data_IF_680387083542
#
_entry.id   IF_680387083542
#
_cell.length_a   1.000
_cell.length_b   1.000
_cell.length_c   1.000
_cell.angle_alpha   90.00
_cell.angle_beta   90.00
_cell.angle_gamma   90.00
#
_symmetry.space_group_name_H-M   'P 1'
#
loop_
_entity.id
_entity.type
_entity.pdbx_description
1 polymer ?
#
# COMPACT_ATOMS: atom_id res chain seq x y z
N UNK A 1 -4.84 -15.70 -15.38
CA UNK A 1 -4.88 -15.20 -14.41
C UNK A 1 -4.08 -16.06 -13.43
N UNK A 2 -3.15 -15.45 -12.98
CA UNK A 2 -1.98 -16.26 -11.96
C UNK A 2 -3.30 -15.74 -10.30
N UNK A 3 -3.55 -16.78 -10.31
CA UNK A 3 -4.28 -17.37 -8.95
C UNK A 3 -3.54 -16.75 -7.58
N UNK A 4 -4.18 -16.00 -7.43
CA UNK A 4 -3.79 -15.08 -6.00
C UNK A 4 -3.77 -16.78 -4.84
N UNK A 5 -2.67 -16.86 -4.31
CA UNK A 5 -2.97 -17.97 -3.16
C UNK A 5 -3.87 -17.57 -2.04
N UNK A 6 -4.32 -18.60 -1.80
CA UNK A 6 -5.73 -18.27 -0.29
C UNK A 6 -5.31 -17.42 0.57
N UNK A 7 -3.93 -17.49 1.28
CA UNK A 7 -3.23 -17.30 2.29
C UNK A 7 -3.42 -15.39 2.09
N UNK A 8 -2.85 -14.95 0.39
CA UNK A 8 -2.92 -13.44 0.27
C UNK A 8 -4.09 -13.29 -0.01
N UNK A 9 -5.08 -13.23 -0.43
CA UNK A 9 -6.64 -13.29 -0.33
C UNK A 9 -7.01 -13.19 1.00
N UNK A 10 -7.21 -14.03 2.30
CA UNK A 10 -7.11 -13.89 3.82
C UNK A 10 -6.52 -12.58 3.97
N UNK A 11 -5.19 -12.38 3.61
CA UNK A 11 -4.15 -11.43 4.31
C UNK A 11 -4.86 -9.92 3.53
N UNK A 12 -5.16 -9.84 2.73
CA UNK A 12 -6.09 -8.46 1.90
C UNK A 12 -7.09 -8.74 2.64
N UNK A 13 -8.05 -9.56 2.51
CA UNK A 13 -9.79 -9.41 3.85
C UNK A 13 -9.45 -8.98 4.74
N UNK A 14 -8.81 -9.47 5.93
CA UNK A 14 -8.06 -9.05 6.93
C UNK A 14 -7.81 -7.40 6.84
N UNK A 15 -7.04 -6.77 6.26
CA UNK A 15 -6.44 -5.81 6.28
C UNK A 15 -7.38 -4.77 5.26
N UNK A 16 -8.57 -5.02 4.81
CA UNK A 16 -9.54 -4.16 4.21
C UNK A 16 -10.40 -3.88 4.89
N UNK A 17 -10.56 -4.78 6.08
CA UNK A 17 -12.19 -4.41 6.76
C UNK A 17 -11.72 -3.81 7.87
N UNK A 18 -10.26 -4.08 8.67
CA UNK A 18 -9.40 -3.28 9.52
C UNK A 18 -9.90 -1.68 9.55
N UNK A 19 -10.37 -1.18 10.28
CA UNK A 19 -11.08 0.51 10.79
C UNK A 19 -9.59 0.64 11.92
N UNK A 20 -8.76 0.10 12.45
CA UNK A 20 -7.67 0.36 13.57
C UNK A 20 -6.74 1.20 12.85
N UNK A 21 -5.66 1.62 13.57
CA UNK A 21 -4.81 2.66 12.93
C UNK A 21 -3.29 1.96 12.43
N UNK A 22 -3.43 0.64 11.33
CA UNK A 22 -2.68 -0.34 11.01
C UNK A 22 -1.60 0.62 9.74
N UNK A 23 -0.32 -0.15 9.61
CA UNK A 23 0.47 0.98 9.16
C UNK A 23 0.85 -0.56 8.21
N UNK A 24 2.01 -0.14 7.17
CA UNK A 24 3.00 -1.00 6.30
C UNK A 24 3.63 -2.37 7.11
N UNK A 25 3.97 -1.61 8.40
CA UNK A 25 4.72 -2.99 8.74
C UNK A 25 4.19 -3.40 9.25
N UNK A 26 2.70 -3.48 9.93
CA UNK A 26 2.03 -4.48 10.10
C UNK A 26 1.68 -5.83 9.04
N UNK A 27 1.43 -4.74 7.49
CA UNK A 27 0.85 -5.49 6.97
C UNK A 27 1.87 -6.96 6.47
N UNK A 28 3.24 -6.34 7.01
CA UNK A 28 4.42 -7.21 6.58
C UNK A 28 4.18 -8.31 7.90
N UNK A 29 4.37 -8.05 9.24
CA UNK A 29 4.51 -8.64 10.00
C UNK A 29 3.51 -9.76 9.94
N UNK A 30 2.32 -9.91 9.50
CA UNK A 30 1.37 -10.85 9.62
C UNK A 30 1.69 -11.61 7.91
N UNK A 31 1.77 -10.78 7.43
CA UNK A 31 2.44 -11.98 6.38
C UNK A 31 3.31 -12.83 6.40
N UNK A 32 4.54 -12.62 7.58
CA UNK A 32 5.30 -13.14 7.98
C UNK A 32 5.04 -13.91 8.95
N UNK A 33 4.10 -13.97 9.82
CA UNK A 33 3.33 -15.07 10.69
C UNK A 33 2.24 -15.97 9.65
N UNK A 34 1.93 -15.51 8.45
CA UNK A 34 0.89 -16.39 8.02
C UNK A 34 1.79 -17.41 7.21
N UNK A 35 2.81 -16.75 6.97
CA UNK A 35 4.01 -18.07 5.70
C UNK A 35 5.26 -18.19 6.04
N UNK A 36 5.64 -18.84 6.65
CA UNK A 36 7.41 -18.81 6.95
C UNK A 36 8.16 -18.69 5.86
N UNK A 37 8.45 -18.31 5.83
CA UNK A 37 9.57 -17.50 4.30
C UNK A 37 9.13 -16.60 3.52
N UNK A 38 7.94 -15.57 3.67
CA UNK A 38 7.15 -14.75 3.38
C UNK A 38 8.40 -13.71 3.63
N UNK A 39 8.78 -12.57 2.65
CA UNK A 39 9.62 -11.40 2.88
C UNK A 39 8.99 -10.16 2.26
N UNK A 40 9.34 -9.38 2.95
CA UNK A 40 8.60 -7.77 2.43
C UNK A 40 8.41 -7.55 1.24
N UNK A 41 9.74 -7.93 0.58
CA UNK A 41 9.43 -7.86 -1.29
C UNK A 41 7.81 -8.78 -1.62
N UNK A 42 7.61 -9.46 -1.11
CA UNK A 42 6.22 -10.88 -1.48
C UNK A 42 5.16 -9.70 -1.08
N UNK A 43 5.46 -9.15 0.33
CA UNK A 43 4.33 -7.86 0.67
C UNK A 43 3.68 -6.81 -0.63
N UNK A 44 5.00 -5.90 -0.65
CA UNK A 44 5.02 -5.49 -1.82
C UNK A 44 4.29 -5.74 -3.55
N UNK A 45 5.07 -7.35 -3.97
CA UNK A 45 4.21 -7.51 -4.74
C UNK A 45 3.00 -8.47 -5.06
N UNK A 46 1.98 -8.65 -3.96
CA UNK A 46 0.85 -8.65 -3.15
C UNK A 46 0.43 -7.31 -3.38
N UNK A 47 0.33 -6.41 -2.55
CA UNK A 47 -0.24 -5.06 -2.85
C UNK A 47 -0.05 -4.60 -4.67
N UNK A 48 0.92 -4.63 -5.21
CA UNK A 48 1.13 -4.63 -6.74
C UNK A 48 -0.17 -5.73 -7.42
N UNK A 49 -0.41 -6.28 -6.93
CA UNK A 49 -1.27 -7.66 -7.52
C UNK A 49 -2.61 -6.97 -7.46
N UNK A 50 -2.94 -6.87 -6.08
CA UNK A 50 -4.43 -6.10 -5.53
C UNK A 50 -4.79 -4.95 -5.94
N UNK A 51 -3.72 -3.94 -6.38
CA UNK A 51 -4.02 -2.92 -7.70
C UNK A 51 -4.17 -3.08 -8.75
N UNK A 52 -3.70 -4.07 -9.22
CA UNK A 52 -3.74 -4.31 -10.44
C UNK A 52 -5.26 -5.26 -10.89
N UNK A 53 -5.72 -5.99 -9.57
CA UNK A 53 -6.93 -6.29 -10.01
C UNK A 53 -8.36 -5.71 -9.59
N UNK A 54 -7.59 -4.38 -9.22
CA UNK A 54 -8.79 -3.44 -8.92
C UNK A 54 -9.20 -3.63 -7.70
N UNK A 55 -8.84 -4.59 -6.47
CA UNK A 55 -9.33 -5.04 -5.43
C UNK A 55 -8.90 -4.11 -4.38
N UNK A 56 -9.01 -4.26 -3.05
CA UNK A 56 -8.90 -4.07 -2.05
C UNK A 56 -8.41 -2.94 -1.79
N UNK A 57 -9.31 -1.27 -2.34
CA UNK A 57 -8.41 -0.34 -2.63
C UNK A 57 -8.33 0.55 -1.11
N UNK A 58 -8.90 0.17 -0.06
CA UNK A 58 -8.13 0.65 1.13
C UNK A 58 -6.99 0.42 1.93
N UNK A 59 -6.63 -0.71 1.43
CA UNK A 59 -5.62 -1.85 1.94
C UNK A 59 -4.38 -1.17 1.05
N UNK A 60 -4.53 -0.97 -0.09
CA UNK A 60 -3.81 -0.71 -1.39
C UNK A 60 -3.13 0.51 -0.40
N UNK A 61 -4.05 1.92 -0.71
CA UNK A 61 -3.79 3.10 -0.41
C UNK A 61 -3.08 3.54 1.12
N UNK A 62 -3.51 3.07 1.83
CA UNK A 62 -3.29 2.81 3.12
C UNK A 62 -1.57 2.09 3.66
N UNK A 63 -1.20 1.26 3.03
CA UNK A 63 -0.12 0.23 2.39
C UNK A 63 0.96 0.92 1.89
N UNK A 64 0.70 2.32 1.29
CA UNK A 64 1.67 2.77 0.12
C UNK A 64 1.62 4.30 1.04
N UNK A 65 0.61 5.00 1.51
CA UNK A 65 0.59 6.06 2.21
C UNK A 65 1.40 5.75 3.44
N UNK A 66 1.22 4.81 4.37
CA UNK A 66 2.10 4.72 5.60
C UNK A 66 3.69 4.43 5.40
N UNK A 67 3.97 3.67 4.06
CA UNK A 67 5.05 3.33 3.79
C UNK A 67 5.83 4.77 3.10
N UNK A 68 4.80 5.46 2.26
CA UNK A 68 5.47 6.77 1.82
C UNK A 68 5.99 7.93 3.19
N UNK A 69 5.17 7.82 4.64
CA UNK A 69 5.31 8.42 5.59
C UNK A 69 6.62 8.21 6.13
N UNK A 70 6.64 7.07 6.24
CA UNK A 70 7.85 6.21 7.02
C UNK A 70 9.19 6.64 6.58
N UNK A 71 9.12 6.53 5.19
CA UNK A 71 10.87 6.73 4.24
C UNK A 71 10.88 7.96 3.63
N UNK A 72 9.96 8.79 3.33
CA UNK A 72 9.83 9.71 2.15
C UNK A 72 9.49 9.24 1.21
N UNK A 73 10.15 8.26 0.72
CA UNK A 73 9.25 7.19 -0.93
C UNK A 73 9.23 6.19 -1.04
N UNK A 74 8.69 5.34 -2.06
CA UNK A 74 8.31 4.46 -1.90
C UNK A 74 9.64 3.53 -2.54
N UNK A 75 9.40 1.98 -2.77
CA UNK A 75 10.26 1.14 -3.33
C UNK A 75 9.90 1.68 -5.14
N UNK A 76 10.65 1.49 -5.71
CA UNK A 76 11.02 1.30 -6.85
C UNK A 76 9.70 0.67 -7.89
N UNK A 77 9.36 -0.62 -6.86
CA UNK A 77 8.37 -2.08 -7.57
C UNK A 77 7.08 -1.58 -7.69
N UNK A 78 6.98 -0.71 -6.34
CA UNK A 78 5.61 -0.06 -6.00
C UNK A 78 5.22 1.78 -6.49
N UNK A 79 6.12 2.30 -7.24
CA UNK A 79 6.50 3.41 -7.72
C UNK A 79 5.34 4.05 -8.75
N UNK A 80 4.89 2.86 -9.88
CA UNK A 80 3.72 2.77 -10.37
C UNK A 80 2.37 3.17 -10.04
N UNK A 81 2.07 2.13 -9.32
CA UNK A 81 1.35 2.19 -8.70
C UNK A 81 0.57 2.55 -7.59
N UNK A 82 1.69 3.23 -6.50
CA UNK A 82 1.61 4.79 -5.97
C UNK A 82 1.43 5.85 -6.71
N UNK A 83 2.08 5.85 -7.74
CA UNK A 83 1.77 7.50 -8.87
C UNK A 83 0.25 7.41 -8.87
N UNK A 84 -0.06 6.30 -9.54
CA UNK A 84 -1.88 5.96 -9.75
C UNK A 84 -2.68 6.05 -8.58
N UNK A 85 -2.40 5.51 -7.53
CA UNK A 85 -3.30 5.63 -6.35
C UNK A 85 -3.05 6.99 -5.95
N UNK A 86 -2.01 8.17 -5.58
CA UNK A 86 -2.15 9.42 -6.00
C UNK A 86 -2.96 10.37 -6.69
N UNK A 87 -2.97 9.74 -8.38
CA UNK A 87 -4.11 10.34 -9.39
C UNK A 87 -5.59 10.03 -8.64
N UNK A 88 -5.44 9.20 -8.47
CA UNK A 88 -7.11 8.86 -7.63
C UNK A 88 -7.85 9.49 -6.51
N UNK A 89 -6.58 9.96 -5.44
CA UNK A 89 -6.86 10.46 -3.97
C UNK A 89 -6.92 12.45 -4.74
N UNK A 90 -8.50 12.68 -3.97
CA UNK A 90 -8.80 13.99 -3.39
C UNK A 90 -7.42 14.86 -3.36
N UNK A 91 -7.56 16.01 -3.40
CA UNK A 91 -6.93 17.45 -2.95
C UNK A 91 -6.55 17.34 -1.18
N UNK A 92 -8.07 16.72 -0.31
CA UNK A 92 -8.00 16.84 0.98
C UNK A 92 -7.20 15.37 1.31
N UNK A 93 -7.37 14.51 0.87
CA UNK A 93 -6.64 13.16 1.08
C UNK A 93 -5.30 12.91 0.96
N UNK A 94 -4.94 13.52 -0.06
CA UNK A 94 -3.47 14.18 -0.01
C UNK A 94 -3.02 15.24 1.20
N UNK A 95 -3.67 16.23 1.49
CA UNK A 95 -3.29 16.91 2.59
C UNK A 95 -2.86 16.62 3.61
N UNK A 96 -4.23 15.37 4.25
CA UNK A 96 -4.18 14.78 5.10
C UNK A 96 -2.93 13.91 5.41
N UNK A 97 -2.18 13.49 4.25
CA UNK A 97 -1.30 12.41 4.42
C UNK A 97 0.46 13.31 4.18
N UNK A 98 -0.15 14.41 3.95
CA UNK A 98 1.50 15.09 3.64
C UNK A 98 1.85 15.45 2.18
N UNK A 99 1.14 14.97 1.40
CA UNK A 99 1.63 14.75 -0.05
C UNK A 99 1.41 15.74 -1.04
N UNK A 100 0.93 16.95 -0.25
CA UNK A 100 0.87 18.49 -1.42
C UNK A 100 1.99 18.34 -2.20
N UNK A 101 2.83 18.31 -3.23
CA UNK A 101 3.34 19.09 -3.85
C UNK A 101 4.18 20.40 -3.02
N UNK A 102 5.26 20.25 -2.49
CA UNK A 102 6.40 21.73 -2.41
C UNK A 102 6.04 21.83 -3.68
N UNK A 103 4.91 22.78 -3.63
CA UNK A 103 4.64 23.50 -4.75
C UNK A 103 6.55 24.35 -4.76
N UNK A 104 7.05 24.07 -5.44
CA UNK A 104 8.78 24.65 -5.69
C UNK A 104 8.49 26.61 -5.54
N UNK A 105 8.91 26.53 -4.51
CA UNK A 105 8.61 28.05 -4.31
C UNK A 105 9.87 28.37 -4.84
N UNK A 106 9.50 28.82 -5.98
CA UNK A 106 10.21 30.14 -6.64
C UNK A 106 11.69 30.33 -6.89
N UNK A 107 12.10 31.19 -8.15
CA UNK A 107 11.72 32.40 -8.21
C UNK A 107 11.02 32.56 -9.26
#
# INVERSE_FOLDING_TARGET
MPHMALYKLKLLDEFEDRRDLWSFGHFENRLMDLWRGATRHDAKGIINTAHKEGRWPRTVKRYLLTNYKAFGNVSAELGQTFAEVLVSMTAQEKAEWGLQAQSAAAP
#
